data_IF_948006179283
#
_entry.id   IF_948006179283
#
_cell.length_a   1.000
_cell.length_b   1.000
_cell.length_c   1.000
_cell.angle_alpha   90.00
_cell.angle_beta   90.00
_cell.angle_gamma   90.00
#
_symmetry.space_group_name_H-M   'P 1'
#
loop_
_entity.id
_entity.type
_entity.pdbx_description
1 polymer ?
#
# COMPACT_ATOMS: atom_id res chain seq x y z
N UNK A 1 -0.65 16.06 -7.71
CA UNK A 1 -1.09 17.56 -7.70
C UNK A 1 -0.75 18.53 -6.23
N UNK A 2 0.24 19.64 -6.27
CA UNK A 2 0.16 20.02 -4.61
C UNK A 2 -1.37 20.93 -5.03
N UNK A 3 -1.96 20.94 -3.58
CA UNK A 3 -3.41 22.20 -3.64
C UNK A 3 -2.88 22.18 -1.91
N UNK A 4 -2.89 23.26 -1.64
CA UNK A 4 -3.24 23.79 -0.41
C UNK A 4 -2.26 22.93 0.95
N UNK A 5 -1.08 23.15 0.66
CA UNK A 5 -0.12 22.12 1.33
C UNK A 5 -0.56 20.61 1.30
N UNK A 6 -1.49 20.31 0.45
CA UNK A 6 -1.49 18.82 -0.01
C UNK A 6 -1.13 18.09 -0.60
N UNK A 7 0.11 16.56 -1.07
CA UNK A 7 -0.17 16.30 -1.81
C UNK A 7 -0.99 14.70 -2.44
N UNK A 8 -1.69 15.48 -3.82
CA UNK A 8 -2.45 14.51 -4.16
C UNK A 8 -1.91 13.42 -5.28
N UNK A 9 -2.35 12.38 -5.42
CA UNK A 9 -1.88 11.30 -6.12
C UNK A 9 -3.17 11.16 -6.01
N UNK A 10 -3.19 10.54 -8.24
CA UNK A 10 -3.89 9.61 -8.51
C UNK A 10 -3.53 8.73 -9.19
N UNK A 11 -4.44 7.51 -9.29
CA UNK A 11 -4.01 6.04 -9.87
C UNK A 11 -4.69 5.55 -10.65
N UNK A 12 -4.51 5.60 -11.75
CA UNK A 12 -5.28 5.26 -13.19
C UNK A 12 -5.01 3.70 -13.30
N UNK A 13 -6.00 3.11 -14.09
CA UNK A 13 -5.87 1.80 -13.86
C UNK A 13 -7.05 1.12 -14.90
N UNK A 14 -6.50 0.03 -15.33
CA UNK A 14 -6.95 -0.92 -16.32
C UNK A 14 -8.13 -1.92 -15.69
N UNK A 15 -9.53 -1.20 -15.42
CA UNK A 15 -10.52 -2.55 -14.70
C UNK A 15 -10.83 -3.75 -15.68
N UNK A 16 -10.10 -3.96 -16.67
CA UNK A 16 -9.41 -5.81 -17.44
C UNK A 16 -8.98 -6.19 -17.08
N UNK A 17 -7.91 -5.38 -15.94
CA UNK A 17 -6.88 -6.19 -14.88
C UNK A 17 -6.87 -5.94 -13.83
N UNK A 18 -7.51 -5.21 -13.47
CA UNK A 18 -7.56 -5.25 -11.74
C UNK A 18 -8.69 -4.70 -11.04
N UNK A 19 -9.11 -5.23 -10.21
CA UNK A 19 -10.63 -4.64 -9.41
C UNK A 19 -10.24 -3.62 -8.88
N UNK A 20 -10.83 -2.48 -8.60
CA UNK A 20 -11.12 -1.22 -7.79
C UNK A 20 -10.20 -1.94 -6.13
N UNK A 21 -10.87 -2.47 -5.35
CA UNK A 21 -9.92 -3.06 -4.43
C UNK A 21 -8.43 -3.19 -4.60
N UNK A 22 -8.17 -3.53 -5.62
CA UNK A 22 -6.88 -4.03 -5.92
C UNK A 22 -5.66 -2.25 -5.98
N UNK A 23 -6.54 -1.60 -6.48
CA UNK A 23 -5.75 -0.21 -6.75
C UNK A 23 -6.00 0.35 -5.32
N UNK A 24 -6.67 0.44 -4.42
CA UNK A 24 -7.31 1.30 -3.42
C UNK A 24 -6.01 0.25 -2.52
N UNK A 25 -5.91 -0.54 -2.21
CA UNK A 25 -4.58 -1.30 -1.51
C UNK A 25 -3.30 -0.99 -1.90
N UNK A 26 -3.41 -0.93 -3.53
CA UNK A 26 -1.79 -0.06 -4.02
C UNK A 26 -1.71 1.27 -3.48
N UNK A 27 -2.63 2.27 -3.56
CA UNK A 27 -2.76 3.34 -3.34
C UNK A 27 -2.27 3.47 -1.28
N UNK A 28 -2.92 2.40 -0.86
CA UNK A 28 -2.39 2.54 1.27
C UNK A 28 -0.60 1.86 0.95
N UNK A 29 -0.15 0.90 -0.27
CA UNK A 29 1.38 0.49 -0.13
C UNK A 29 1.91 1.58 -0.66
N UNK A 30 1.88 2.68 -1.55
CA UNK A 30 2.43 3.82 -1.87
C UNK A 30 2.67 5.04 -0.59
N UNK A 31 1.12 5.16 0.44
CA UNK A 31 1.22 5.77 1.13
C UNK A 31 2.65 5.32 2.32
N UNK A 32 2.06 3.93 2.42
CA UNK A 32 2.79 3.51 3.66
C UNK A 32 4.43 3.44 2.94
N UNK A 33 4.78 3.67 2.05
CA UNK A 33 6.56 3.11 1.39
C UNK A 33 6.84 4.91 1.68
N UNK A 34 5.85 6.12 1.36
CA UNK A 34 6.30 7.55 1.22
C UNK A 34 6.71 7.62 3.03
N UNK A 35 5.48 7.73 3.89
CA UNK A 35 6.03 7.12 5.23
C UNK A 35 7.32 7.15 5.75
N UNK A 36 7.62 5.49 5.36
CA UNK A 36 8.88 5.13 5.69
C UNK A 36 9.82 5.66 5.24
N UNK A 37 9.92 6.30 4.14
CA UNK A 37 11.16 6.55 3.86
C UNK A 37 11.23 8.05 4.12
N UNK A 38 10.22 8.93 4.08
CA UNK A 38 10.67 10.10 5.28
C UNK A 38 10.83 9.87 7.08
N UNK A 39 10.39 9.05 7.29
CA UNK A 39 11.01 8.44 8.60
C UNK A 39 12.58 8.18 8.67
N UNK A 40 13.27 7.30 7.77
CA UNK A 40 14.05 7.39 7.35
C UNK A 40 14.88 7.00 5.73
N UNK A 41 15.57 8.16 5.32
CA UNK A 41 15.77 8.29 3.55
C UNK A 41 16.78 7.62 3.45
N UNK A 42 17.57 6.56 4.11
CA UNK A 42 19.05 5.50 4.31
C UNK A 42 17.75 3.97 3.95
N UNK A 43 16.72 4.03 4.40
CA UNK A 43 15.93 3.00 4.54
C UNK A 43 16.48 2.17 3.01
N UNK A 44 16.45 0.78 3.10
CA UNK A 44 16.72 -0.10 1.82
C UNK A 44 15.57 -0.65 1.51
N UNK A 45 15.15 -0.14 0.10
CA UNK A 45 13.78 -0.59 -0.45
C UNK A 45 13.60 -2.07 -0.14
N UNK A 46 14.56 -2.90 0.45
CA UNK A 46 14.39 -4.37 0.56
C UNK A 46 14.21 -4.83 2.17
N UNK A 47 14.23 -3.45 2.90
CA UNK A 47 13.86 -3.91 4.11
C UNK A 47 12.63 -3.25 4.97
N UNK A 48 11.69 -2.51 3.60
CA UNK A 48 10.30 -2.05 3.93
C UNK A 48 9.15 -2.83 3.94
N UNK A 49 8.47 -3.33 4.93
CA UNK A 49 7.25 -3.96 4.74
C UNK A 49 6.41 -3.66 3.98
N UNK A 50 6.15 -4.68 2.76
CA UNK A 50 4.63 -3.51 2.23
C UNK A 50 3.41 -4.08 2.45
N UNK A 51 2.84 -4.94 3.56
CA UNK A 51 1.85 -5.57 3.34
C UNK A 51 1.84 -4.30 4.83
N UNK A 52 0.00 -4.16 4.73
CA UNK A 52 -0.31 -3.29 5.32
C UNK A 52 -0.72 -4.55 7.06
N UNK A 53 -0.71 -4.04 8.14
CA UNK A 53 -0.74 -4.83 9.38
C UNK A 53 -2.60 -5.37 8.95
N UNK A 54 -3.36 -5.25 8.40
CA UNK A 54 -4.84 -5.73 7.83
C UNK A 54 -4.53 -6.98 6.65
N UNK A 55 -3.92 -6.82 6.20
CA UNK A 55 -3.27 -7.79 4.71
C UNK A 55 -2.94 -8.94 5.79
N UNK A 56 -1.53 -8.42 6.43
CA UNK A 56 -1.20 -9.45 7.16
C UNK A 56 -1.70 -10.55 8.00
N UNK A 57 -2.89 -9.97 8.64
CA UNK A 57 -4.03 -10.29 8.98
C UNK A 57 -4.35 -11.48 8.52
N UNK A 58 -5.38 -11.12 7.15
CA UNK A 58 -5.73 -11.69 6.18
C UNK A 58 -5.16 -13.09 5.66
N UNK A 59 -3.80 -12.71 5.33
CA UNK A 59 -2.50 -14.07 5.02
C UNK A 59 -2.73 -14.62 6.19
N UNK A 60 -2.13 -14.26 7.55
CA UNK A 60 -1.65 -15.29 8.62
C UNK A 60 -2.93 -15.89 9.58
N UNK A 61 -3.78 -15.25 9.83
CA UNK A 61 -5.35 -15.77 10.21
C UNK A 61 -6.42 -16.11 8.99
N UNK A 62 -7.20 -15.15 8.34
CA UNK A 62 -8.23 -15.62 7.34
C UNK A 62 -8.19 -16.50 6.21
N UNK A 63 -6.86 -16.64 5.86
CA UNK A 63 -6.39 -17.85 4.37
C UNK A 63 -6.14 -18.51 5.06
N UNK A 64 -5.86 -19.02 6.32
CA UNK A 64 -5.11 -20.09 6.89
C UNK A 64 -6.55 -21.16 8.23
N UNK A 65 -7.12 -20.35 8.44
CA UNK A 65 -8.34 -20.58 8.76
C UNK A 65 -8.91 -22.12 8.22
N UNK A 66 -8.71 -23.20 7.85
CA UNK A 66 -8.93 -24.41 7.38
C UNK A 66 -10.08 -25.24 8.16
N UNK A 67 -11.11 -24.70 8.93
CA UNK A 67 -12.30 -25.59 9.62
C UNK A 67 -12.84 -26.59 8.31
#
# INVERSE_FOLDING_TARGET
VEEDEILRFEIEYRTGLFKEAAIERFGGYFRHLAEVVLEDVNIKISDIELLLKEENRQLLSDFNDTE
#
